data_IF_201783479398
#
_entry.id   IF_201783479398
#
_cell.length_a   1.000
_cell.length_b   1.000
_cell.length_c   1.000
_cell.angle_alpha   90.00
_cell.angle_beta   90.00
_cell.angle_gamma   90.00
#
_symmetry.space_group_name_H-M   'P 1'
#
loop_
_entity.id
_entity.type
_entity.pdbx_description
1 polymer ?
#
# COMPACT_ATOMS: atom_id res chain seq x y z
N UNK A 1 -1.64 11.89 -9.31
CA UNK A 1 -1.82 11.83 -7.63
C UNK A 1 -2.62 10.49 -6.98
N UNK A 2 -2.75 9.52 -5.89
CA UNK A 2 -3.51 8.87 -5.55
C UNK A 2 -3.68 9.60 -4.32
N UNK A 3 -5.15 9.05 -3.69
CA UNK A 3 -5.75 9.41 -2.17
C UNK A 3 -5.05 8.28 -1.73
N UNK A 4 -4.15 9.15 -0.63
CA UNK A 4 -3.20 8.46 0.52
C UNK A 4 -4.13 8.35 1.70
N UNK A 5 -4.74 8.06 2.52
CA UNK A 5 -4.70 7.70 3.57
C UNK A 5 -3.85 7.52 5.23
N UNK A 6 -3.66 7.96 5.78
CA UNK A 6 -2.46 8.38 6.57
C UNK A 6 -3.00 8.21 7.91
N UNK A 7 -2.52 6.90 8.28
CA UNK A 7 -2.79 6.29 9.63
C UNK A 7 -1.66 6.43 10.53
N UNK A 8 -1.82 6.00 12.00
CA UNK A 8 -0.70 5.51 13.05
C UNK A 8 -0.44 3.88 13.30
N UNK A 9 0.04 3.56 14.46
CA UNK A 9 -0.26 2.88 15.23
C UNK A 9 -1.49 1.91 15.29
N UNK A 10 -1.62 1.17 13.73
CA UNK A 10 -2.98 0.71 14.49
C UNK A 10 -3.08 -0.82 14.38
N UNK A 11 -3.62 -1.28 14.71
CA UNK A 11 -3.46 -3.43 14.98
C UNK A 11 -4.32 -3.64 13.34
N UNK A 12 -3.72 -4.84 13.24
CA UNK A 12 -4.35 -5.31 11.48
C UNK A 12 -5.99 -5.43 11.23
N UNK A 13 -6.67 -5.62 12.72
CA UNK A 13 -8.40 -5.36 12.43
C UNK A 13 -8.93 -3.97 12.42
N UNK A 14 -7.86 -3.09 13.27
CA UNK A 14 -8.35 -1.28 13.09
C UNK A 14 -8.10 -1.06 11.39
N UNK A 15 -7.54 -1.82 11.12
CA UNK A 15 -6.45 -1.26 9.03
C UNK A 15 -7.46 -2.00 8.82
N UNK A 16 -8.24 -3.27 8.43
CA UNK A 16 -9.01 -3.80 7.92
C UNK A 16 -10.83 -2.61 8.35
N UNK A 17 -10.63 -2.41 9.35
CA UNK A 17 -11.83 -1.61 9.50
C UNK A 17 -11.74 -0.32 9.07
N UNK A 18 -10.62 0.46 8.92
CA UNK A 18 -10.47 1.64 8.28
C UNK A 18 -10.92 1.58 6.95
N UNK A 19 -9.93 0.48 6.12
CA UNK A 19 -10.08 0.66 4.66
C UNK A 19 -11.60 -0.04 4.30
N UNK A 20 -12.69 -0.51 5.12
CA UNK A 20 -14.07 -0.78 4.82
C UNK A 20 -14.77 0.17 4.79
N UNK A 21 -14.55 1.21 5.92
CA UNK A 21 -14.92 2.65 5.83
C UNK A 21 -14.62 3.75 4.84
N UNK A 22 -13.33 3.83 4.15
CA UNK A 22 -12.58 4.52 3.35
C UNK A 22 -12.78 3.98 2.46
N UNK A 23 -12.86 2.93 1.69
CA UNK A 23 -13.49 2.26 0.67
C UNK A 23 -15.14 1.46 0.51
N UNK A 24 -15.39 1.59 1.19
CA UNK A 24 -17.07 0.96 0.97
C UNK A 24 -17.23 -0.35 1.16
N UNK A 25 -16.02 -1.42 1.12
CA UNK A 25 -15.87 -2.80 0.59
C UNK A 25 -15.63 -3.52 1.85
N UNK A 26 -16.10 -5.05 1.69
CA UNK A 26 -15.46 -5.61 2.87
C UNK A 26 -14.01 -5.94 2.24
N UNK A 27 -12.95 -5.57 3.98
CA UNK A 27 -11.66 -5.74 3.19
C UNK A 27 -11.36 -7.36 4.13
N UNK A 28 -10.22 -7.77 3.53
CA UNK A 28 -9.60 -8.68 4.03
C UNK A 28 -8.76 -7.58 5.55
N UNK A 29 -7.82 -8.87 6.11
CA UNK A 29 -6.76 -8.35 7.37
C UNK A 29 -5.73 -8.11 5.91
N UNK A 30 -4.74 -6.96 6.40
CA UNK A 30 -3.51 -6.92 6.01
C UNK A 30 -2.70 -8.44 5.84
N UNK A 31 -2.26 -8.73 4.30
CA UNK A 31 -1.19 -9.80 4.13
C UNK A 31 0.00 -9.06 4.03
N UNK A 32 1.14 -8.89 5.15
CA UNK A 32 2.50 -8.08 5.56
C UNK A 32 3.36 -9.31 4.53
N UNK A 33 4.10 -7.84 3.70
CA UNK A 33 5.19 -8.38 3.07
C UNK A 33 6.52 -7.73 3.36
N UNK A 34 7.62 -8.15 3.03
CA UNK A 34 8.80 -7.21 3.22
C UNK A 34 8.93 -7.68 2.28
N UNK A 35 9.58 -6.42 1.20
CA UNK A 35 10.58 -6.28 -0.13
C UNK A 35 11.60 -6.16 -0.17
N UNK A 36 12.59 -6.70 -0.83
CA UNK A 36 13.89 -6.17 -1.19
C UNK A 36 13.94 -5.15 -2.11
N UNK A 37 15.30 -4.65 -2.30
CA UNK A 37 15.67 -3.53 -2.92
C UNK A 37 15.35 -3.70 -4.28
N UNK A 38 15.33 -2.43 -5.00
CA UNK A 38 14.47 -2.58 -6.86
C UNK A 38 13.19 -3.67 -7.16
N UNK A 39 13.08 -4.12 -6.15
CA UNK A 39 11.66 -5.51 -6.08
C UNK A 39 10.50 -4.19 -6.79
N UNK A 40 9.82 -4.92 -8.02
CA UNK A 40 8.52 -4.86 -8.39
C UNK A 40 7.89 -6.05 -8.81
N UNK A 41 6.51 -4.91 -8.29
CA UNK A 41 5.32 -6.41 -8.89
C UNK A 41 4.08 -4.99 -8.89
N UNK A 42 2.59 -6.19 -9.51
CA UNK A 42 1.64 -5.57 -9.36
C UNK A 42 0.97 -6.33 -8.10
N UNK A 43 0.14 -5.65 -7.70
CA UNK A 43 -0.62 -6.40 -6.37
C UNK A 43 -1.26 -7.56 -6.84
N UNK A 44 -1.20 -8.26 -5.92
CA UNK A 44 -2.56 -9.88 -5.94
C UNK A 44 -3.84 -9.34 -6.66
N UNK A 45 -4.01 -10.28 -7.64
CA UNK A 45 -6.11 -10.00 -7.70
C UNK A 45 -7.02 -9.50 -7.18
N UNK A 46 -7.91 -9.16 -7.21
CA UNK A 46 -8.64 -8.31 -6.05
C UNK A 46 -8.00 -7.54 -4.80
N UNK A 47 -7.28 -6.80 -5.31
CA UNK A 47 -6.53 -5.89 -4.10
C UNK A 47 -7.43 -5.01 -4.03
N UNK A 48 -8.15 -4.22 -3.26
CA UNK A 48 -9.27 -3.24 -2.91
C UNK A 48 -8.11 -1.86 -2.66
N UNK A 49 -6.77 -2.54 -1.61
CA UNK A 49 -6.11 -1.45 -1.20
C UNK A 49 -4.66 -2.06 -0.85
N UNK A 50 -3.72 -1.06 -0.97
CA UNK A 50 -1.98 -1.68 -0.60
C UNK A 50 -1.69 -0.48 1.12
N UNK A 51 -1.51 -1.02 1.34
CA UNK A 51 -0.49 -0.55 3.00
C UNK A 51 1.11 -0.49 2.60
N UNK A 52 1.35 0.54 2.80
CA UNK A 52 2.69 0.91 2.83
C UNK A 52 3.17 1.27 4.59
N UNK A 53 3.88 0.45 5.33
CA UNK A 53 4.47 0.97 6.63
C UNK A 53 5.55 1.31 6.62
N UNK A 54 5.58 2.61 6.52
CA UNK A 54 6.45 3.62 6.76
C UNK A 54 6.87 3.76 7.82
N UNK A 55 6.78 3.03 9.25
CA UNK A 55 7.05 3.73 10.55
C UNK A 55 8.57 3.40 10.58
N UNK A 56 9.18 2.12 10.33
CA UNK A 56 10.49 2.13 10.46
C UNK A 56 10.92 1.70 9.76
N UNK A 57 11.10 2.23 8.22
CA UNK A 57 11.76 1.86 7.33
C UNK A 57 12.10 3.30 6.44
N UNK A 58 13.37 3.48 5.83
CA UNK A 58 13.63 4.30 4.60
C UNK A 58 13.35 4.47 3.13
N UNK A 59 12.98 3.14 2.94
CA UNK A 59 12.50 3.05 1.78
C UNK A 59 11.44 3.77 1.11
N UNK A 60 11.40 3.63 -0.11
CA UNK A 60 10.76 4.57 -0.95
C UNK A 60 9.85 3.74 -2.34
N UNK A 61 8.44 4.27 -2.52
CA UNK A 61 7.80 3.18 -3.05
C UNK A 61 7.36 4.36 -4.00
N UNK A 62 7.33 3.92 -5.44
CA UNK A 62 7.15 4.48 -6.55
C UNK A 62 5.97 3.70 -7.28
N UNK A 63 5.01 4.38 -7.85
CA UNK A 63 3.97 3.89 -8.52
C UNK A 63 3.73 4.18 -9.13
N UNK A 64 3.66 2.86 -10.48
CA UNK A 64 3.16 3.12 -12.08
C UNK A 64 2.29 2.73 -12.65
N UNK A 65 1.89 3.62 -13.94
CA UNK A 65 0.40 2.82 -14.82
C UNK A 65 1.18 1.22 -15.74
N UNK A 66 0.97 0.67 -15.97
CA UNK A 66 0.84 -0.71 -16.73
C UNK A 66 2.49 0.02 -17.95
N UNK A 67 2.72 1.30 -18.84
CA UNK A 67 3.41 1.45 -19.20
C UNK A 67 4.40 2.29 -19.15
N UNK A 68 4.75 2.17 -17.41
CA UNK A 68 5.73 2.57 -16.85
C UNK A 68 5.53 4.06 -16.95
N UNK A 69 4.69 4.57 -17.21
CA UNK A 69 4.40 6.32 -16.34
C UNK A 69 4.65 6.06 -14.86
N UNK A 70 5.03 7.60 -14.78
CA UNK A 70 4.89 7.38 -13.32
C UNK A 70 3.47 8.08 -12.61
N UNK A 71 2.76 7.40 -11.40
CA UNK A 71 1.63 8.23 -11.10
C UNK A 71 2.02 9.05 -9.77
N UNK A 72 2.63 7.89 -8.76
CA UNK A 72 3.28 8.75 -7.25
C UNK A 72 4.03 8.26 -6.39
N UNK A 73 4.37 8.30 -5.40
CA UNK A 73 5.20 7.97 -4.59
C UNK A 73 4.80 8.16 -3.28
N UNK A 74 4.94 7.27 -2.59
CA UNK A 74 5.45 7.24 -0.72
C UNK A 74 6.53 7.07 -0.06
N UNK A 75 7.15 8.16 0.60
CA UNK A 75 8.81 8.61 0.87
C UNK A 75 8.65 8.67 2.03
N UNK A 76 9.49 9.32 2.25
CA UNK A 76 10.32 9.94 3.73
C UNK A 76 9.06 11.09 4.02
N UNK A 77 8.00 11.61 3.59
CA UNK A 77 7.06 12.59 3.86
C UNK A 77 6.18 11.81 5.08
N UNK A 78 5.91 10.49 4.87
CA UNK A 78 5.15 9.66 5.01
C UNK A 78 5.41 8.74 6.20
N UNK A 79 6.86 9.17 6.72
CA UNK A 79 7.60 8.74 7.90
C UNK A 79 6.90 8.45 8.82
N UNK A 80 7.01 7.35 10.27
CA UNK A 80 6.15 7.12 11.46
C UNK A 80 4.53 6.19 11.19
N UNK A 81 3.97 6.28 10.03
CA UNK A 81 2.71 6.11 9.63
C UNK A 81 2.51 5.06 8.90
N UNK A 82 1.30 4.35 8.43
CA UNK A 82 0.72 3.22 7.66
C UNK A 82 0.22 4.56 6.88
N UNK A 83 0.41 3.96 5.60
CA UNK A 83 -0.28 4.78 3.99
C UNK A 83 -1.35 3.75 3.18
N UNK A 84 -2.41 3.95 3.39
CA UNK A 84 -3.37 3.14 2.22
C UNK A 84 -3.60 3.85 1.58
N UNK A 85 -3.32 3.17 0.48
CA UNK A 85 -3.83 3.38 -0.91
C UNK A 85 -4.97 2.87 -1.56
N UNK A 86 -6.35 3.20 -1.89
CA UNK A 86 -6.69 2.65 -2.63
C UNK A 86 -6.32 1.98 -3.97
N UNK A 87 -6.48 0.87 -4.36
CA UNK A 87 -5.96 0.37 -5.45
C UNK A 87 -6.77 0.35 -6.47
N UNK A 88 -6.23 0.26 -8.13
CA UNK A 88 -6.94 0.68 -9.30
C UNK A 88 -5.93 -0.33 -10.14
N UNK A 89 -6.52 -1.59 -10.37
CA UNK A 89 -5.99 -2.83 -11.22
C UNK A 89 -5.12 -1.90 -12.41
N UNK A 90 -4.51 -2.37 -13.02
CA UNK A 90 -3.24 -2.06 -14.08
C UNK A 90 -1.96 -0.80 -13.22
N UNK A 91 -2.33 -0.71 -12.45
CA UNK A 91 -1.23 0.08 -11.09
C UNK A 91 0.20 -1.13 -10.97
N UNK A 92 1.23 -0.72 -11.12
CA UNK A 92 2.21 -1.34 -10.79
C UNK A 92 3.23 -0.53 -9.65
N UNK A 93 3.89 -1.08 -8.51
CA UNK A 93 4.94 0.34 -8.20
C UNK A 93 6.03 -0.87 -7.69
N UNK A 94 7.18 -0.23 -7.44
CA UNK A 94 8.50 0.17 -7.27
C UNK A 94 9.23 0.24 -6.32
N UNK A 95 9.68 -0.81 -5.45
CA UNK A 95 10.66 -0.46 -4.05
C UNK A 95 11.89 0.08 -4.10
N UNK A 96 12.21 1.18 -3.84
CA UNK A 96 13.53 1.50 -3.31
C UNK A 96 14.45 1.58 -2.12
N UNK A 97 15.11 1.00 -1.29
CA UNK A 97 15.40 0.51 -0.19
C UNK A 97 14.36 -0.70 0.30
N UNK A 98 14.58 -1.36 1.55
CA UNK A 98 13.65 -2.25 2.27
C UNK A 98 12.27 -1.66 2.30
N UNK A 99 11.35 -1.97 1.89
CA UNK A 99 9.84 -2.04 2.07
C UNK A 99 9.16 -3.04 2.65
N UNK A 100 8.67 -2.48 3.70
CA UNK A 100 7.24 -2.99 4.25
C UNK A 100 5.89 -2.87 3.88
N UNK A 101 5.09 -3.91 2.79
CA UNK A 101 3.79 -3.47 2.18
C UNK A 101 2.60 -4.28 2.69
N UNK A 102 1.36 -3.92 2.92
CA UNK A 102 0.73 -5.16 3.21
C UNK A 102 -0.27 -4.82 2.00
N UNK A 103 -1.24 -6.32 1.64
CA UNK A 103 -2.06 -6.64 0.81
C UNK A 103 -3.47 -6.40 1.58
N UNK A 104 -4.28 -5.41 1.20
CA UNK A 104 -5.93 -6.23 1.69
C UNK A 104 -6.62 -5.91 0.77
N UNK A 105 -7.40 -7.16 0.67
CA UNK A 105 -8.12 -7.66 -0.38
C UNK A 105 -9.62 -7.61 -0.40
N UNK A 106 -10.62 -7.91 -1.90
CA UNK A 106 -11.78 -7.87 -1.29
C UNK A 106 -12.11 -9.09 -0.69
N UNK A 107 -13.14 -9.14 0.35
CA UNK A 107 -13.73 -9.93 1.19
C UNK A 107 -15.00 -10.76 0.54
N UNK A 108 -15.25 -11.40 -0.07
CA UNK A 108 -16.31 -11.98 -0.61
C UNK A 108 -18.00 -12.29 0.56
#
# INVERSE_FOLDING_TARGET
MLRKIKTKKLSDRKLKQLCETEIGKDCSIPEWHDLPDLYSTEPPKHTVAVLFDMRNTDGVIYIHESNDDYVDAVGSESKGNIIIIPWTTGLTFRCYGLCRIGYLMESN
#
